data_IF_301327662238
#
_entry.id   IF_301327662238
#
_cell.length_a   1.000
_cell.length_b   1.000
_cell.length_c   1.000
_cell.angle_alpha   90.00
_cell.angle_beta   90.00
_cell.angle_gamma   90.00
#
_symmetry.space_group_name_H-M   'P 1'
#
loop_
_entity.id
_entity.type
_entity.pdbx_description
1 polymer ?
#
# COMPACT_ATOMS: atom_id res chain seq x y z
N UNK A 1 -19.23 -1.32 -65.23
CA UNK A 1 -19.22 -0.80 -64.42
C UNK A 1 -18.35 -2.00 -63.00
N UNK A 2 -16.85 -1.25 -63.11
CA UNK A 2 -16.46 -1.73 -61.93
C UNK A 2 -16.04 -1.14 -60.73
N UNK A 3 -17.53 -2.15 -59.30
CA UNK A 3 -17.12 -1.60 -58.11
C UNK A 3 -15.71 -1.60 -57.57
N UNK A 4 -14.94 -0.56 -57.35
CA UNK A 4 -13.69 -0.25 -55.88
C UNK A 4 -14.63 -0.29 -54.96
N UNK A 5 -14.16 -1.64 -54.46
CA UNK A 5 -14.02 -1.84 -53.00
C UNK A 5 -12.65 -1.80 -52.29
N UNK A 6 -12.84 -0.64 -51.55
CA UNK A 6 -11.51 0.12 -50.78
C UNK A 6 -11.94 -0.42 -49.03
N UNK A 7 -10.33 -1.07 -49.05
CA UNK A 7 -10.81 -2.26 -47.73
C UNK A 7 -9.65 -1.54 -47.05
N UNK A 8 -10.90 -0.39 -45.90
CA UNK A 8 -9.56 0.56 -44.95
C UNK A 8 -9.17 -0.33 -43.61
N UNK A 9 -8.02 -1.00 -44.33
CA UNK A 9 -7.46 -1.80 -43.12
C UNK A 9 -7.36 -0.42 -41.98
N UNK A 10 -7.73 -0.52 -40.93
CA UNK A 10 -7.26 0.20 -39.49
C UNK A 10 -6.48 -0.57 -39.19
N UNK A 11 -4.98 0.36 -39.30
CA UNK A 11 -4.48 -0.57 -38.03
C UNK A 11 -3.94 0.23 -37.06
N UNK A 12 -4.40 -1.23 -36.34
CA UNK A 12 -4.42 -1.12 -34.71
C UNK A 12 -3.05 -1.11 -34.18
N UNK A 13 -2.55 0.24 -34.12
CA UNK A 13 -1.41 0.41 -33.69
C UNK A 13 -1.86 0.33 -31.77
N UNK A 14 -0.66 -1.01 -31.15
CA UNK A 14 -0.92 -1.72 -30.07
C UNK A 14 -0.47 -0.44 -29.05
N UNK A 15 -1.28 -0.25 -28.09
CA UNK A 15 -1.48 1.12 -27.09
C UNK A 15 -0.46 0.19 -26.14
N UNK A 16 0.69 0.63 -26.32
CA UNK A 16 2.02 0.18 -25.47
C UNK A 16 1.74 1.53 -24.42
N UNK A 17 1.01 0.71 -23.27
CA UNK A 17 1.15 1.46 -22.03
C UNK A 17 2.47 1.53 -21.35
N UNK A 18 2.82 2.95 -21.51
CA UNK A 18 3.95 3.55 -21.11
C UNK A 18 4.17 3.09 -19.57
N UNK A 19 4.50 2.08 -19.16
CA UNK A 19 5.30 2.50 -17.94
C UNK A 19 5.75 3.71 -17.67
N UNK A 20 5.69 4.31 -16.81
CA UNK A 20 6.30 5.86 -16.50
C UNK A 20 7.84 4.82 -16.12
N UNK A 21 8.72 5.14 -16.99
CA UNK A 21 10.09 4.61 -16.75
C UNK A 21 10.66 6.10 -15.09
N UNK A 22 11.81 5.00 -14.31
CA UNK A 22 12.09 6.06 -13.70
C UNK A 22 12.93 7.25 -13.88
N UNK A 23 13.50 6.96 -15.21
CA UNK A 23 13.96 8.45 -16.30
C UNK A 23 12.97 9.61 -16.44
N UNK A 24 11.32 8.99 -16.44
CA UNK A 24 10.24 10.05 -16.39
C UNK A 24 10.39 10.76 -15.41
N UNK A 25 10.07 10.07 -14.47
CA UNK A 25 9.86 10.68 -13.17
C UNK A 25 11.01 11.47 -12.39
N UNK A 26 12.40 11.19 -13.02
CA UNK A 26 13.99 11.65 -12.61
C UNK A 26 13.40 13.05 -13.51
N UNK A 27 13.24 13.19 -14.53
CA UNK A 27 12.62 14.21 -15.46
C UNK A 27 11.65 15.38 -15.14
N UNK A 28 10.41 14.75 -14.26
CA UNK A 28 9.81 15.62 -14.14
C UNK A 28 9.71 16.05 -13.02
N UNK A 29 11.06 15.99 -11.67
CA UNK A 29 11.27 16.32 -10.29
C UNK A 29 12.79 17.51 -10.83
N UNK A 30 13.22 17.17 -12.53
CA UNK A 30 13.88 18.31 -12.71
C UNK A 30 13.27 20.03 -13.46
N UNK A 31 12.23 19.20 -14.01
CA UNK A 31 11.28 20.27 -14.29
C UNK A 31 10.96 21.39 -13.30
N UNK A 32 10.71 20.32 -11.57
CA UNK A 32 9.93 21.64 -10.30
C UNK A 32 11.41 21.76 -10.11
N UNK A 33 12.44 21.83 -10.05
CA UNK A 33 13.41 22.22 -9.39
C UNK A 33 14.25 23.01 -10.70
N UNK A 34 13.77 23.48 -11.98
CA UNK A 34 14.45 24.09 -12.57
C UNK A 34 15.57 23.68 -13.38
N UNK A 35 16.21 22.41 -12.95
CA UNK A 35 17.41 21.83 -13.56
C UNK A 35 17.06 20.76 -14.47
N UNK A 36 17.31 21.28 -15.99
CA UNK A 36 16.92 20.43 -16.82
C UNK A 36 18.03 18.88 -17.26
N UNK A 37 19.17 19.49 -17.02
CA UNK A 37 20.23 18.29 -17.23
C UNK A 37 20.57 18.38 -16.03
N UNK A 38 21.27 17.18 -15.71
CA UNK A 38 22.46 16.86 -14.27
C UNK A 38 23.59 18.00 -14.49
N UNK A 39 23.27 18.69 -13.28
CA UNK A 39 24.40 18.97 -12.65
C UNK A 39 24.88 19.40 -11.82
N UNK A 40 23.85 19.62 -10.96
CA UNK A 40 24.09 19.65 -9.42
C UNK A 40 23.68 18.16 -8.51
N UNK A 41 22.83 17.93 -9.24
CA UNK A 41 21.90 16.76 -8.88
C UNK A 41 21.99 15.43 -9.40
N UNK A 42 22.74 14.55 -9.24
CA UNK A 42 22.61 12.75 -9.80
C UNK A 42 21.15 12.64 -10.13
N UNK A 43 21.11 11.49 -10.94
CA UNK A 43 19.54 11.02 -10.99
C UNK A 43 19.90 9.86 -10.15
N UNK A 44 21.07 9.47 -9.68
CA UNK A 44 21.35 8.12 -8.25
C UNK A 44 20.13 8.95 -7.22
N UNK A 45 20.76 10.65 -7.25
CA UNK A 45 20.10 11.03 -5.80
C UNK A 45 18.34 11.52 -5.66
N UNK A 46 18.23 11.77 -6.78
CA UNK A 46 16.69 12.05 -7.19
C UNK A 46 16.16 10.73 -7.24
N UNK A 47 16.51 9.37 -7.62
CA UNK A 47 15.70 8.15 -7.61
C UNK A 47 15.86 8.12 -6.12
N UNK A 48 16.70 7.72 -5.13
CA UNK A 48 16.89 7.80 -3.78
C UNK A 48 16.05 8.56 -3.25
N UNK A 49 15.55 9.71 -3.45
CA UNK A 49 14.50 10.78 -2.95
C UNK A 49 12.78 10.27 -3.36
N UNK A 50 12.96 9.90 -4.80
CA UNK A 50 11.65 9.21 -5.15
C UNK A 50 11.19 8.04 -4.55
N UNK A 51 12.52 7.29 -4.05
CA UNK A 51 12.19 6.15 -3.43
C UNK A 51 12.10 6.41 -1.83
N UNK A 52 12.39 7.13 -1.25
CA UNK A 52 11.75 7.55 0.22
C UNK A 52 10.54 8.20 -0.08
N UNK A 53 10.33 9.08 -1.04
CA UNK A 53 9.03 9.63 -1.22
C UNK A 53 8.12 8.75 -1.39
N UNK A 54 8.02 7.39 -2.48
CA UNK A 54 7.07 6.17 -1.78
C UNK A 54 6.85 5.56 -0.49
N UNK A 55 7.64 5.53 0.50
CA UNK A 55 7.73 4.85 1.55
C UNK A 55 7.07 6.29 2.38
N UNK A 56 7.15 6.97 1.95
CA UNK A 56 6.34 8.13 3.22
C UNK A 56 5.06 8.30 2.97
N UNK A 57 4.71 8.02 1.39
CA UNK A 57 3.56 8.23 0.86
C UNK A 57 2.88 6.98 1.70
N UNK A 58 3.18 5.55 1.34
CA UNK A 58 2.79 4.32 1.82
C UNK A 58 2.50 4.50 3.05
N UNK A 59 3.17 4.68 3.67
CA UNK A 59 3.20 4.70 5.65
C UNK A 59 2.02 5.94 6.31
N UNK A 60 1.79 6.88 5.49
CA UNK A 60 0.99 8.14 5.77
C UNK A 60 -0.37 7.63 5.13
N UNK A 61 -0.19 7.39 3.68
CA UNK A 61 -2.01 7.96 2.73
C UNK A 61 -2.53 5.96 3.34
N UNK A 62 -1.99 5.34 3.60
CA UNK A 62 -2.31 3.91 3.44
C UNK A 62 -2.20 3.19 2.52
N UNK A 63 -2.50 3.83 0.80
CA UNK A 63 -3.19 3.77 -0.15
C UNK A 63 -2.89 2.18 -0.69
N UNK A 64 -2.44 1.62 -0.26
CA UNK A 64 -2.60 0.23 -0.73
C UNK A 64 -2.74 -0.81 0.11
N UNK A 65 -4.15 -0.98 0.31
CA UNK A 65 -5.31 -2.04 1.08
C UNK A 65 -5.22 -2.57 0.26
N UNK A 66 -5.32 -4.30 0.86
CA UNK A 66 -5.50 -5.22 0.28
C UNK A 66 -5.99 -6.71 1.55
N UNK A 67 -6.70 -7.33 1.00
CA UNK A 67 -6.90 -8.34 1.86
C UNK A 67 -5.99 -9.49 1.86
N UNK A 68 -6.12 -10.29 2.98
CA UNK A 68 -5.27 -12.18 2.62
C UNK A 68 -6.22 -12.93 3.57
N UNK A 69 -5.66 -13.81 3.81
CA UNK A 69 -6.79 -15.23 4.54
C UNK A 69 -5.64 -15.15 5.70
N UNK A 70 -5.81 -15.79 6.53
CA UNK A 70 -5.26 -16.77 7.34
C UNK A 70 -6.00 -17.74 7.47
N UNK A 71 -5.27 -19.13 7.75
CA UNK A 71 -6.17 -20.65 7.68
C UNK A 71 -5.69 -20.91 9.19
N UNK A 72 -6.65 -21.28 10.09
CA UNK A 72 -6.41 -21.49 11.41
C UNK A 72 -6.02 -23.04 11.29
N UNK A 73 -5.13 -23.01 12.75
CA UNK A 73 -4.54 -24.59 13.06
C UNK A 73 -4.61 -24.45 14.69
N UNK A 74 -4.52 -25.77 14.70
CA UNK A 74 -5.11 -26.03 16.18
C UNK A 74 -3.80 -25.83 17.24
N UNK A 75 -4.19 -24.79 17.98
CA UNK A 75 -3.12 -24.99 19.16
C UNK A 75 -2.32 -23.78 18.24
N UNK A 76 -2.28 -23.02 17.75
CA UNK A 76 -1.53 -22.52 16.79
C UNK A 76 -2.01 -20.82 17.21
N UNK A 77 -1.68 -19.68 17.78
CA UNK A 77 -2.13 -18.46 18.12
C UNK A 77 -1.18 -17.11 17.66
N UNK A 78 -0.26 -17.86 16.77
CA UNK A 78 0.52 -16.53 15.99
C UNK A 78 0.94 -17.06 14.41
N UNK A 79 0.66 -16.32 13.64
CA UNK A 79 0.96 -16.63 12.03
C UNK A 79 1.64 -15.65 12.01
N UNK A 80 2.49 -16.04 10.97
CA UNK A 80 4.07 -15.46 10.00
C UNK A 80 3.28 -14.55 9.08
N UNK A 81 3.28 -13.53 8.82
CA UNK A 81 3.09 -12.24 7.55
C UNK A 81 4.41 -13.01 6.40
N UNK A 82 5.78 -13.14 6.74
CA UNK A 82 6.30 -13.15 5.86
C UNK A 82 7.18 -14.68 5.39
N UNK A 83 6.51 -15.84 6.18
CA UNK A 83 6.35 -16.72 5.86
C UNK A 83 5.33 -18.10 5.69
N UNK A 84 4.22 -18.38 5.11
CA UNK A 84 3.16 -19.39 5.13
C UNK A 84 1.93 -18.70 4.89
N UNK A 85 0.86 -18.73 5.70
CA UNK A 85 -0.89 -18.40 4.57
C UNK A 85 -0.78 -16.90 4.72
N UNK A 86 0.05 -16.18 5.10
CA UNK A 86 0.12 -14.62 4.79
C UNK A 86 1.53 -14.00 3.56
N UNK A 87 1.33 -14.53 2.08
CA UNK A 87 2.51 -13.78 1.77
C UNK A 87 2.94 -13.05 2.06
N UNK A 88 2.90 -11.78 2.70
CA UNK A 88 3.44 -9.68 2.47
C UNK A 88 4.05 -9.40 3.09
N UNK A 89 5.45 -9.46 2.87
CA UNK A 89 6.36 -8.89 3.29
C UNK A 89 6.05 -7.57 3.04
N UNK A 90 6.10 -6.88 4.30
CA UNK A 90 5.96 -5.28 4.70
C UNK A 90 4.11 -4.95 4.54
N UNK A 91 3.59 -5.68 5.55
CA UNK A 91 2.36 -4.53 6.12
C UNK A 91 2.83 -3.65 7.01
N UNK A 92 2.19 -2.30 6.67
CA UNK A 92 2.11 -1.17 7.28
C UNK A 92 1.58 -1.20 8.01
N UNK A 93 0.26 -1.27 8.08
CA UNK A 93 -0.66 -1.48 8.92
C UNK A 93 -1.94 -2.49 8.79
N UNK A 94 -2.53 -3.23 9.79
CA UNK A 94 -3.76 -4.38 9.88
C UNK A 94 -4.59 -2.81 9.89
N UNK A 95 -5.60 -3.68 9.17
CA UNK A 95 -7.08 -2.52 9.18
C UNK A 95 -8.31 -2.68 9.50
N UNK A 96 -8.11 -4.33 9.81
CA UNK A 96 -9.38 -4.85 10.46
C UNK A 96 -8.74 -6.54 10.21
N UNK A 97 -9.57 -7.55 11.11
CA UNK A 97 -9.66 -9.13 10.76
C UNK A 97 -11.05 -9.50 10.99
N UNK A 98 -11.35 -10.44 10.56
CA UNK A 98 -12.85 -11.00 10.32
C UNK A 98 -12.42 -12.39 10.47
N UNK A 99 -12.99 -13.05 11.32
CA UNK A 99 -13.24 -14.37 11.33
C UNK A 99 -14.35 -15.24 10.56
N UNK A 100 -14.35 -15.53 9.77
CA UNK A 100 -14.59 -16.67 8.77
C UNK A 100 -15.24 -17.60 9.63
N UNK A 101 -16.85 -18.00 9.94
CA UNK A 101 -17.71 -18.86 10.68
C UNK A 101 -17.92 -19.83 9.34
N UNK A 102 -17.94 -21.18 10.20
CA UNK A 102 -18.34 -22.43 9.29
C UNK A 102 -19.65 -22.33 8.36
N UNK A 103 -20.81 -21.03 8.79
CA UNK A 103 -21.69 -20.37 7.82
C UNK A 103 -21.17 -19.23 7.15
N UNK A 104 -20.16 -19.34 6.65
CA UNK A 104 -19.41 -18.32 6.25
C UNK A 104 -19.89 -16.67 6.49
N UNK A 105 -20.42 -16.95 7.71
CA UNK A 105 -20.65 -15.16 8.77
C UNK A 105 -19.31 -14.64 8.75
N UNK A 106 -19.36 -13.60 8.57
CA UNK A 106 -17.98 -12.81 8.72
C UNK A 106 -17.72 -12.08 10.22
N UNK A 107 -17.49 -12.45 11.58
CA UNK A 107 -17.76 -12.25 12.74
C UNK A 107 -15.92 -11.11 12.83
N UNK A 108 -16.42 -9.74 13.39
CA UNK A 108 -15.37 -9.08 13.69
C UNK A 108 -14.61 -9.62 14.52
N UNK A 109 -13.13 -9.25 14.59
CA UNK A 109 -12.17 -9.73 15.54
C UNK A 109 -11.89 -7.82 16.38
N UNK A 110 -11.77 -7.65 17.48
CA UNK A 110 -11.25 -7.29 18.60
C UNK A 110 -9.62 -6.71 18.49
N UNK A 111 -9.55 -5.27 17.71
CA UNK A 111 -7.73 -5.24 17.62
C UNK A 111 -7.53 -5.34 19.31
N UNK A 112 -6.58 -5.89 19.86
CA UNK A 112 -5.58 -5.66 21.13
C UNK A 112 -4.32 -4.83 20.76
N UNK A 113 -3.38 -4.76 21.85
CA UNK A 113 -2.01 -4.02 21.58
C UNK A 113 -1.41 -5.66 22.13
N UNK A 114 -0.18 -6.19 21.54
CA UNK A 114 0.77 -7.06 22.00
C UNK A 114 1.14 -7.01 23.50
N UNK A 115 1.05 -6.25 24.22
CA UNK A 115 1.10 -5.82 25.94
C UNK A 115 0.18 -5.86 26.70
N UNK A 116 -0.92 -6.01 26.13
CA UNK A 116 -2.32 -5.94 26.65
C UNK A 116 -2.97 -7.31 27.10
N UNK A 117 -2.03 -8.68 26.00
CA UNK A 117 -2.30 -9.97 26.51
C UNK A 117 -1.70 -10.29 27.88
N UNK A 118 -1.53 -9.95 28.55
CA UNK A 118 -1.57 -10.38 30.10
C UNK A 118 -2.23 -9.69 30.67
N UNK A 119 -2.76 -8.83 30.34
CA UNK A 119 -4.45 -8.21 31.29
C UNK A 119 -5.61 -8.93 30.66
N UNK A 120 -5.39 -9.42 29.47
CA UNK A 120 -6.78 -10.32 29.17
C UNK A 120 -7.33 -11.61 30.26
N UNK A 121 -8.24 -11.38 30.38
CA UNK A 121 -8.73 -12.89 31.60
C UNK A 121 -8.77 -14.19 30.80
N UNK A 122 -8.45 -15.28 31.93
CA UNK A 122 -8.42 -16.34 31.07
C UNK A 122 -9.35 -16.58 30.18
N UNK A 123 -8.84 -17.14 28.74
CA UNK A 123 -9.58 -17.57 27.77
C UNK A 123 -9.44 -18.85 27.47
N UNK A 124 -10.69 -19.94 27.45
CA UNK A 124 -10.57 -21.15 26.76
C UNK A 124 -10.93 -21.09 25.31
N UNK A 125 -9.79 -22.28 25.75
CA UNK A 125 -9.93 -22.11 23.67
C UNK A 125 -11.26 -22.44 22.97
N UNK A 126 -11.43 -21.59 21.97
CA UNK A 126 -12.17 -21.58 20.99
C UNK A 126 -12.42 -20.49 19.87
N UNK A 127 -13.78 -19.90 19.28
CA UNK A 127 -13.76 -18.99 18.10
C UNK A 127 -12.83 -17.93 18.71
N UNK A 128 -12.37 -17.11 17.48
CA UNK A 128 -11.24 -16.29 17.61
C UNK A 128 -12.42 -14.93 18.18
N UNK A 129 -11.74 -14.49 18.65
CA UNK A 129 -12.36 -12.61 19.48
C UNK A 129 -11.66 -11.50 19.04
N UNK A 130 -10.42 -12.09 19.49
CA UNK A 130 -9.18 -10.67 18.97
C UNK A 130 -8.07 -11.04 17.83
N UNK A 131 -7.72 -9.78 17.94
CA UNK A 131 -5.86 -10.41 16.85
C UNK A 131 -5.22 -8.88 17.84
N UNK A 132 -3.92 -9.24 17.26
CA UNK A 132 -2.91 -8.00 17.74
C UNK A 132 -2.12 -8.46 16.34
N UNK A 133 -0.86 -7.34 15.96
CA UNK A 133 0.06 -7.49 14.98
C UNK A 133 1.19 -6.99 15.72
N UNK A 134 2.13 -7.92 15.93
CA UNK A 134 3.30 -7.39 16.46
C UNK A 134 4.53 -7.82 15.51
N UNK A 135 5.37 -6.81 15.32
CA UNK A 135 6.63 -7.08 14.19
C UNK A 135 5.91 -7.98 12.82
N UNK A 136 6.53 -9.06 12.40
CA UNK A 136 5.94 -9.94 11.12
C UNK A 136 5.28 -10.79 11.51
N UNK A 137 4.45 -10.88 12.67
CA UNK A 137 3.12 -12.29 12.91
C UNK A 137 1.94 -11.37 13.54
N UNK A 138 1.11 -12.05 13.35
CA UNK A 138 -0.33 -11.83 13.90
C UNK A 138 -0.83 -12.77 14.68
N UNK A 139 -1.35 -12.48 15.87
CA UNK A 139 -1.69 -13.00 16.72
C UNK A 139 -3.64 -13.09 16.59
N UNK A 140 -4.18 -14.09 17.01
CA UNK A 140 -5.48 -14.51 17.09
C UNK A 140 -5.66 -15.04 18.36
N UNK A 141 -6.55 -14.78 19.29
CA UNK A 141 -6.86 -14.95 20.09
C UNK A 141 -8.45 -15.23 20.49
N UNK A 142 -8.86 -16.01 21.65
CA UNK A 142 -7.94 -16.95 22.12
C UNK A 142 -7.52 -18.40 21.14
N UNK A 143 -6.65 -19.41 21.34
CA UNK A 143 -6.40 -20.70 20.74
C UNK A 143 -7.55 -21.03 19.73
N UNK A 144 -7.29 -21.50 18.54
CA UNK A 144 -8.10 -22.19 17.86
C UNK A 144 -8.03 -23.60 18.43
N UNK A 145 -9.60 -24.40 18.49
CA UNK A 145 -9.28 -25.63 18.89
C UNK A 145 -9.78 -26.77 17.32
N UNK A 146 -10.00 -27.21 17.64
CA UNK A 146 -9.84 -28.59 16.50
C UNK A 146 -11.24 -28.08 15.80
N UNK A 147 -12.25 -27.67 16.25
CA UNK A 147 -13.63 -27.45 15.49
C UNK A 147 -13.40 -25.87 14.66
N UNK A 148 -12.06 -25.12 15.34
CA UNK A 148 -11.48 -23.62 14.63
C UNK A 148 -10.96 -24.50 13.57
N UNK A 149 -10.00 -24.80 13.58
CA UNK A 149 -9.22 -25.72 12.55
C UNK A 149 -9.61 -25.88 11.41
N UNK A 150 -8.54 -24.83 10.20
CA UNK A 150 -9.14 -25.18 9.01
C UNK A 150 -10.07 -23.53 8.75
N UNK A 151 -10.82 -22.84 9.50
CA UNK A 151 -11.47 -22.05 9.52
C UNK A 151 -10.60 -20.90 9.01
N UNK A 152 -11.11 -19.76 8.41
CA UNK A 152 -9.91 -18.93 7.70
C UNK A 152 -10.14 -17.26 8.54
N UNK A 153 -9.08 -16.26 8.72
CA UNK A 153 -9.15 -15.26 9.10
C UNK A 153 -9.63 -14.43 8.13
N UNK A 154 -9.98 -13.96 8.09
CA UNK A 154 -9.82 -12.51 6.92
C UNK A 154 -8.70 -11.28 7.18
N UNK A 155 -8.27 -10.87 6.96
CA UNK A 155 -7.27 -9.33 7.60
C UNK A 155 -7.48 -8.68 6.01
N UNK A 156 -7.75 -7.36 6.33
CA UNK A 156 -7.44 -6.32 5.57
C UNK A 156 -6.50 -5.85 6.31
N UNK A 157 -5.43 -4.85 5.07
CA UNK A 157 -4.10 -4.36 5.75
C UNK A 157 -3.83 -3.32 4.26
N UNK A 158 -2.78 -2.78 5.33
CA UNK A 158 -2.11 -1.94 4.11
C UNK A 158 -1.24 -2.09 4.04
N UNK A 159 -0.16 -2.04 2.69
CA UNK A 159 1.21 -2.55 2.32
C UNK A 159 2.09 -1.30 1.78
N UNK A 160 3.54 -1.84 1.70
CA UNK A 160 4.30 -0.87 1.39
C UNK A 160 3.79 -1.15 -0.49
N UNK A 161 4.30 -0.73 -1.33
CA UNK A 161 4.89 -0.43 -2.80
C UNK A 161 5.33 -2.00 -3.18
N UNK A 162 4.99 -2.51 -4.25
CA UNK A 162 5.93 -3.58 -4.68
C UNK A 162 6.50 -3.56 -5.54
N UNK A 163 7.66 -4.43 -5.18
CA UNK A 163 9.03 -4.21 -6.90
C UNK A 163 9.78 -4.42 -5.96
N UNK A 164 10.43 -5.06 -6.85
CA UNK A 164 12.15 -5.46 -6.60
C UNK A 164 13.03 -4.13 -6.89
N UNK A 165 12.13 -2.94 -7.99
CA UNK A 165 13.23 -1.63 -8.55
C UNK A 165 12.39 -0.89 -8.01
N UNK A 166 12.41 0.37 -8.21
CA UNK A 166 12.04 1.87 -8.25
C UNK A 166 11.04 1.97 -9.14
N UNK A 167 11.04 1.49 -10.69
CA UNK A 167 10.58 1.22 -11.42
C UNK A 167 9.12 0.52 -10.94
N UNK A 168 9.21 -0.67 -10.94
CA UNK A 168 8.00 -1.28 -10.21
C UNK A 168 7.34 -0.41 -9.30
N UNK A 169 7.78 0.08 -8.09
CA UNK A 169 7.25 0.62 -7.06
C UNK A 169 6.53 1.92 -7.44
N UNK A 170 6.90 2.92 -8.68
CA UNK A 170 6.75 3.81 -9.10
C UNK A 170 5.35 3.17 -10.19
N UNK A 171 5.29 2.70 -10.80
CA UNK A 171 4.41 1.75 -11.54
C UNK A 171 3.13 1.22 -10.83
N UNK A 172 3.33 0.63 -9.53
CA UNK A 172 2.21 0.08 -8.72
C UNK A 172 1.90 1.28 -7.86
N UNK A 173 2.14 2.78 -7.72
CA UNK A 173 1.69 3.74 -6.84
C UNK A 173 0.52 4.36 -8.10
N UNK A 174 -0.63 4.56 -6.91
CA UNK A 174 -1.80 4.86 -7.96
C UNK A 174 -1.20 6.21 -8.61
N UNK A 175 -2.18 6.24 -9.91
CA UNK A 175 -1.76 7.71 -9.98
C UNK A 175 -1.85 9.06 -10.00
N UNK A 176 -2.49 9.24 -9.06
CA UNK A 176 -3.39 10.24 -8.59
C UNK A 176 -2.17 10.67 -7.18
N UNK A 177 -1.07 10.38 -6.73
CA UNK A 177 -0.05 10.01 -5.89
C UNK A 177 1.31 10.37 -6.48
N UNK A 178 1.54 10.10 -7.80
CA UNK A 178 2.58 11.00 -8.68
C UNK A 178 2.67 11.63 -8.24
N UNK A 179 1.96 12.62 -8.83
CA UNK A 179 2.66 13.84 -8.48
C UNK A 179 3.11 14.24 -7.04
N UNK A 180 2.25 14.07 -6.32
CA UNK A 180 2.88 14.07 -4.87
C UNK A 180 4.41 13.17 -4.37
N UNK A 181 4.54 11.92 -5.33
CA UNK A 181 6.30 12.06 -5.31
C UNK A 181 7.22 12.77 -5.84
N UNK A 182 6.87 13.41 -6.71
CA UNK A 182 7.87 14.22 -6.91
C UNK A 182 7.84 15.77 -6.25
N UNK A 183 6.71 16.08 -5.54
CA UNK A 183 7.18 17.16 -4.98
C UNK A 183 8.05 17.03 -3.57
N UNK A 184 7.65 15.48 -3.09
CA UNK A 184 8.34 15.04 -2.32
C UNK A 184 9.80 15.08 -2.63
N UNK A 185 9.98 14.64 -3.29
CA UNK A 185 11.71 14.94 -4.39
C UNK A 185 12.36 16.12 -4.52
N UNK A 186 11.52 17.00 -4.78
CA UNK A 186 11.98 18.46 -5.49
C UNK A 186 11.88 18.96 -3.64
N UNK A 187 11.11 18.99 -2.99
CA UNK A 187 11.29 19.23 -1.57
C UNK A 187 12.72 19.12 -0.93
N UNK A 188 13.05 17.47 -1.20
CA UNK A 188 14.58 17.23 -0.92
C UNK A 188 15.50 17.48 -1.27
N UNK A 189 15.69 17.83 -2.94
CA UNK A 189 17.12 18.58 -3.30
C UNK A 189 16.75 20.34 -2.90
N UNK A 190 15.59 20.74 -2.81
CA UNK A 190 15.72 22.36 -2.16
C UNK A 190 16.05 22.00 -0.84
N UNK A 191 16.53 21.60 0.04
CA UNK A 191 16.81 20.96 1.28
C UNK A 191 18.31 20.87 1.28
N UNK A 192 18.54 20.02 0.00
CA UNK A 192 19.85 20.02 -0.16
C UNK A 192 20.52 21.43 -0.21
N UNK A 193 20.44 22.06 -1.44
CA UNK A 193 20.69 23.39 -1.90
C UNK A 193 20.69 24.19 -0.43
N UNK A 194 20.08 23.82 0.42
CA UNK A 194 20.03 24.77 1.73
C UNK A 194 18.87 26.12 1.67
N UNK A 195 18.09 25.60 0.71
CA UNK A 195 16.77 27.05 0.63
C UNK A 195 15.86 26.13 0.73
N UNK A 196 15.90 26.53 2.23
CA UNK A 196 14.82 26.10 3.25
C UNK A 196 13.23 26.87 3.21
N UNK A 197 13.44 27.88 2.33
CA UNK A 197 12.01 28.52 2.47
C UNK A 197 11.38 27.68 1.73
N UNK A 198 11.66 27.36 0.12
CA UNK A 198 11.42 26.55 -1.31
C UNK A 198 11.07 25.79 -0.54
N UNK A 199 12.26 24.66 0.25
CA UNK A 199 12.13 22.90 0.22
C UNK A 199 10.53 22.83 1.37
N UNK A 200 10.40 24.00 2.16
CA UNK A 200 9.25 24.14 3.52
C UNK A 200 7.94 24.15 2.54
N UNK A 201 8.08 25.24 1.62
CA UNK A 201 6.88 25.31 0.95
C UNK A 201 6.36 24.48 0.13
N UNK A 202 7.15 23.77 -0.13
CA UNK A 202 7.39 22.95 -1.00
C UNK A 202 6.62 21.92 -0.69
N UNK A 203 7.35 21.07 0.47
CA UNK A 203 6.68 20.25 1.33
C UNK A 203 5.60 20.43 2.02
N UNK A 204 4.93 21.76 2.07
CA UNK A 204 3.87 21.94 2.64
C UNK A 204 2.95 21.67 1.93
N UNK A 205 2.76 21.98 0.49
CA UNK A 205 2.07 21.15 -0.64
C UNK A 205 1.92 20.24 -0.64
N UNK A 206 3.21 18.99 -0.16
CA UNK A 206 2.96 17.98 -0.51
C UNK A 206 2.11 17.27 0.52
N UNK A 207 2.45 17.72 1.99
CA UNK A 207 1.22 17.26 2.98
C UNK A 207 -0.18 17.60 2.84
N UNK A 208 -0.38 19.27 2.42
CA UNK A 208 -1.78 19.22 2.35
C UNK A 208 -2.19 18.29 1.20
N UNK A 209 -1.75 18.22 0.16
CA UNK A 209 -2.55 17.30 -1.27
C UNK A 209 -2.54 15.63 -0.65
N UNK A 210 -1.05 15.60 0.42
CA UNK A 210 -1.35 14.17 0.65
C UNK A 210 -2.85 13.47 2.09
N UNK A 211 -2.86 14.62 2.56
CA UNK A 211 -3.78 14.86 3.59
C UNK A 211 -5.46 14.91 2.65
N UNK A 212 -5.58 15.59 1.51
CA UNK A 212 -6.52 15.54 1.08
C UNK A 212 -7.31 13.87 0.72
N UNK A 213 -5.98 13.99 -0.41
CA UNK A 213 -6.32 12.13 -1.34
C UNK A 213 -6.41 11.46 -0.10
N UNK A 214 -6.11 11.50 1.41
CA UNK A 214 -6.19 10.74 2.52
C UNK A 214 -7.66 10.60 2.72
N UNK A 215 -8.31 11.84 2.88
CA UNK A 215 -9.74 11.93 3.35
C UNK A 215 -10.39 11.34 2.47
N UNK A 216 -10.41 11.56 0.74
CA UNK A 216 -11.10 11.24 -0.10
C UNK A 216 -10.89 9.92 0.19
N UNK A 217 -9.74 8.88 0.12
CA UNK A 217 -10.30 7.50 0.48
C UNK A 217 -11.07 6.96 1.84
N UNK A 218 -10.45 7.85 2.66
CA UNK A 218 -11.58 7.26 3.93
C UNK A 218 -13.51 7.83 4.07
N UNK A 219 -13.22 8.58 2.91
CA UNK A 219 -15.23 9.39 2.89
C UNK A 219 -15.54 8.27 1.57
N UNK A 220 -15.09 7.59 0.81
CA UNK A 220 -15.84 6.78 0.19
C UNK A 220 -16.86 5.70 0.98
N UNK A 221 -17.55 5.53 1.02
CA UNK A 221 -18.57 4.49 1.99
C UNK A 221 -18.38 3.29 0.98
N UNK A 222 -18.22 2.24 2.04
CA UNK A 222 -18.19 0.89 2.37
C UNK A 222 -19.41 0.62 0.70
N UNK A 223 -18.53 -0.02 -0.42
CA UNK A 223 -19.47 -0.52 -1.46
C UNK A 223 -20.53 -1.42 -0.79
N UNK A 224 -21.55 -0.97 -0.44
CA UNK A 224 -22.89 -2.27 -0.05
C UNK A 224 -23.26 -2.98 -1.38
N UNK A 225 -22.22 -4.22 -1.21
CA UNK A 225 -22.98 -5.07 -2.34
C UNK A 225 -24.13 -5.62 -1.95
N UNK A 226 -25.32 -5.19 -2.51
CA UNK A 226 -26.58 -5.46 -2.65
C UNK A 226 -26.00 -7.26 -2.59
N UNK A 227 -27.25 -7.96 -2.41
CA UNK A 227 -26.93 -9.68 -2.61
C UNK A 227 -27.24 -10.03 -4.08
#
# INVERSE_FOLDING_TARGET
MKKWIIILTILMLPFTAHCAEPADSVLEVRYIINEATASFWSDAEIQAWLDQGISDITSRALCFQTSDTITLSTSVYEYSTTTGSVSVSAIVKVLGAFYVSPDNEYIGLKRIYANQIADLPYMAAGPPKYYYHYANKIGILPLPTSTESTNLVRIYFARQASGATLALRIADLPTEYKPLLYLFAASMAWKKEHRFAEANATYATYLQQLNALKQELHNVPPEVKTP
#
